data_IF_922098787988
#
_entry.id   IF_922098787988
#
_cell.length_a   1.000
_cell.length_b   1.000
_cell.length_c   1.000
_cell.angle_alpha   90.00
_cell.angle_beta   90.00
_cell.angle_gamma   90.00
#
_symmetry.space_group_name_H-M   'P 1'
#
loop_
_entity.id
_entity.type
_entity.pdbx_description
1 polymer ?
#
# COMPACT_ATOMS: atom_id res chain seq x y z
N UNK A 1 -2.19 3.98 17.37
CA UNK A 1 -2.09 2.91 15.71
C UNK A 1 -0.64 4.13 14.80
N UNK A 2 0.71 3.56 14.99
CA UNK A 2 1.42 4.58 13.96
C UNK A 2 1.26 4.14 12.62
N UNK A 3 1.61 4.97 11.91
CA UNK A 3 1.37 4.56 9.92
C UNK A 3 2.58 3.15 9.71
N UNK A 4 3.72 2.69 10.35
CA UNK A 4 4.02 1.22 9.70
C UNK A 4 2.42 -0.12 10.09
N UNK A 5 2.40 0.48 11.19
CA UNK A 5 1.26 -0.72 12.14
C UNK A 5 -0.08 -0.27 11.06
N UNK A 6 -0.43 0.78 10.87
CA UNK A 6 -1.54 0.77 9.91
C UNK A 6 -1.43 0.07 8.68
N UNK A 7 -0.18 0.35 7.86
CA UNK A 7 0.06 -0.27 6.69
C UNK A 7 0.05 -1.97 6.32
N UNK A 8 0.93 -2.39 7.58
CA UNK A 8 1.27 -3.89 7.68
C UNK A 8 -0.70 -4.19 7.91
N UNK A 9 -1.22 -3.42 8.84
CA UNK A 9 -2.79 -4.09 8.87
C UNK A 9 -3.65 -3.89 7.53
N UNK A 10 -3.75 -3.03 6.63
CA UNK A 10 -4.24 -2.92 5.55
C UNK A 10 -3.33 -4.49 4.52
N UNK A 11 -2.09 -4.44 4.80
CA UNK A 11 -1.67 -5.48 3.63
C UNK A 11 -1.94 -6.73 4.25
N UNK A 12 -2.66 -7.03 5.73
CA UNK A 12 -2.64 -8.32 6.14
C UNK A 12 -4.17 -8.65 5.64
N UNK A 13 -5.13 -7.49 6.16
CA UNK A 13 -6.25 -7.83 5.33
C UNK A 13 -6.92 -8.29 4.24
N UNK A 14 -5.75 -7.78 2.88
CA UNK A 14 -5.92 -7.77 1.92
C UNK A 14 -5.21 -9.30 1.68
N UNK A 15 -4.30 -9.74 1.99
CA UNK A 15 -3.81 -11.16 2.31
C UNK A 15 -4.98 -12.46 2.39
N UNK A 16 -5.90 -12.04 3.73
CA UNK A 16 -6.76 -12.75 4.37
C UNK A 16 -8.12 -13.02 3.51
N UNK A 17 -8.24 -11.75 2.41
CA UNK A 17 -9.25 -11.70 1.62
C UNK A 17 -9.39 -11.06 0.90
N UNK A 18 -8.50 -12.15 -0.78
CA UNK A 18 -7.56 -11.48 -1.63
C UNK A 18 -8.68 -11.18 -2.83
N UNK A 19 -9.91 -11.60 -2.72
CA UNK A 19 -11.58 -11.87 -3.51
C UNK A 19 -12.09 -10.37 -3.21
N UNK A 20 -12.03 -9.90 -2.10
CA UNK A 20 -12.64 -8.35 -1.46
C UNK A 20 -11.45 -7.03 -1.98
N UNK A 21 -12.22 -6.88 -3.14
CA UNK A 21 -11.63 -5.82 -4.12
C UNK A 21 -12.46 -4.71 -3.34
N UNK A 22 -12.71 -4.44 -2.48
CA UNK A 22 -13.76 -3.69 -1.47
C UNK A 22 -12.34 -2.39 -0.69
N UNK A 23 -10.99 -2.72 -0.90
CA UNK A 23 -10.67 -2.15 -0.55
C UNK A 23 -10.56 -0.64 -0.99
N UNK A 24 -10.98 0.67 -0.18
CA UNK A 24 -11.03 1.56 -0.63
C UNK A 24 -9.94 2.38 -1.44
N UNK A 25 -10.06 2.56 -3.27
CA UNK A 25 -8.83 2.98 -3.64
C UNK A 25 -8.84 4.02 -2.97
N UNK A 26 -9.37 5.15 -2.99
CA UNK A 26 -8.98 6.05 -2.09
C UNK A 26 -10.04 7.01 -0.92
N UNK A 27 -9.61 7.04 0.30
CA UNK A 27 -10.44 7.67 1.40
C UNK A 27 -9.16 8.12 2.15
N UNK A 28 -10.18 9.01 2.81
CA UNK A 28 -8.98 10.09 4.30
C UNK A 28 -9.01 9.13 5.28
N UNK A 29 -8.58 8.74 5.72
CA UNK A 29 -8.02 7.91 7.08
C UNK A 29 -7.47 8.47 8.39
N UNK A 30 -7.82 8.61 9.59
CA UNK A 30 -6.90 8.88 10.91
C UNK A 30 -5.87 8.04 10.85
N UNK A 31 -4.56 8.27 11.36
CA UNK A 31 -3.47 7.60 11.82
C UNK A 31 -2.62 8.67 12.96
N UNK A 32 -2.50 7.67 14.40
CA UNK A 32 -2.02 9.10 15.00
C UNK A 32 -2.89 10.38 15.67
N UNK A 33 -3.75 10.76 15.23
CA UNK A 33 -4.55 11.35 15.45
C UNK A 33 -4.52 12.29 14.00
N UNK A 34 -3.45 12.19 13.36
CA UNK A 34 -3.29 13.09 11.90
C UNK A 34 -4.64 12.52 10.94
N UNK A 35 -4.75 13.17 9.84
CA UNK A 35 -5.56 13.12 8.82
C UNK A 35 -4.25 12.76 7.41
N UNK A 36 -4.54 11.77 6.79
CA UNK A 36 -4.17 10.61 5.24
C UNK A 36 -5.07 10.75 4.75
N UNK A 37 -4.57 10.42 3.12
CA UNK A 37 -5.19 9.95 2.21
C UNK A 37 -4.30 8.30 1.77
N UNK A 38 -5.12 7.75 2.22
CA UNK A 38 -5.12 6.08 1.58
C UNK A 38 -5.61 5.72 0.13
N UNK A 39 -4.42 5.32 -0.34
CA UNK A 39 -4.59 4.82 -1.39
C UNK A 39 -4.33 3.83 -1.76
N UNK A 40 -4.44 2.66 -2.38
CA UNK A 40 -4.50 1.58 -2.28
C UNK A 40 -4.60 1.03 -4.36
N UNK A 41 -3.31 0.46 -4.62
CA UNK A 41 -3.40 0.41 -5.98
C UNK A 41 -2.69 -1.11 -6.55
N UNK A 42 -3.15 -1.43 -7.75
CA UNK A 42 -2.45 -2.55 -7.93
C UNK A 42 -1.87 -2.33 -9.56
N UNK A 43 -0.68 -2.44 -9.72
CA UNK A 43 -0.50 -2.63 -11.32
C UNK A 43 0.14 -4.31 -11.81
N UNK A 44 -0.78 -4.41 -12.71
CA UNK A 44 -0.77 -5.86 -13.06
C UNK A 44 0.30 -5.93 -14.74
N UNK A 45 1.56 -6.90 -14.59
CA UNK A 45 2.28 -7.17 -15.75
C UNK A 45 1.62 -8.08 -16.23
N UNK A 46 2.25 -9.21 -17.21
CA UNK A 46 1.76 -10.19 -18.08
C UNK A 46 2.53 -11.44 -16.84
N UNK A 47 3.62 -11.03 -16.32
CA UNK A 47 4.33 -11.56 -15.74
C UNK A 47 4.35 -12.03 -14.03
N UNK A 48 3.82 -10.51 -13.18
CA UNK A 48 3.74 -10.23 -11.85
C UNK A 48 2.54 -9.44 -11.55
N UNK A 49 2.04 -9.40 -10.36
CA UNK A 49 0.90 -8.34 -9.93
C UNK A 49 1.58 -7.61 -9.23
N UNK A 50 1.88 -6.10 -8.79
CA UNK A 50 2.25 -5.65 -7.75
C UNK A 50 0.93 -4.64 -7.05
N UNK A 51 0.77 -5.08 -6.02
CA UNK A 51 -0.25 -4.13 -4.88
C UNK A 51 0.31 -2.88 -3.79
N UNK A 52 -0.04 -2.08 -3.85
CA UNK A 52 0.71 -0.81 -2.75
C UNK A 52 -0.52 -0.30 -1.99
N UNK A 53 -0.17 -0.34 -0.75
CA UNK A 53 -0.95 0.13 0.15
C UNK A 53 -0.16 1.86 0.67
N UNK A 54 -0.54 2.67 0.37
CA UNK A 54 -0.16 4.00 0.49
C UNK A 54 -0.64 4.94 1.76
N UNK A 55 0.07 5.83 2.59
CA UNK A 55 -0.96 6.67 3.34
C UNK A 55 0.11 7.95 2.54
N UNK A 56 -0.32 9.06 2.36
CA UNK A 56 0.58 10.57 1.92
C UNK A 56 -1.02 11.34 2.32
N UNK A 57 0.51 12.67 3.23
CA UNK A 57 0.09 13.76 3.15
C UNK A 57 -0.38 14.61 2.44
N UNK A 58 -1.47 15.38 1.82
CA UNK A 58 -1.33 16.33 1.32
C UNK A 58 -1.31 17.55 1.45
N UNK A 59 -0.04 18.29 1.73
CA UNK A 59 0.19 19.27 2.11
C UNK A 59 0.39 20.46 1.23
N UNK A 60 0.31 21.59 0.81
CA UNK A 60 0.70 22.57 -0.48
C UNK A 60 1.73 22.42 -0.95
N UNK A 61 2.95 22.30 -0.48
CA UNK A 61 3.99 22.10 -0.87
C UNK A 61 4.84 20.57 -0.41
N UNK A 62 4.49 20.12 0.33
CA UNK A 62 5.37 18.91 0.14
C UNK A 62 4.13 17.74 0.83
N UNK A 63 4.45 16.45 -0.30
CA UNK A 63 3.89 15.21 -0.05
C UNK A 63 4.57 15.01 0.45
N UNK A 64 4.62 13.64 1.36
CA UNK A 64 4.50 12.97 2.32
C UNK A 64 4.35 11.32 1.88
N UNK A 65 5.22 10.31 1.40
CA UNK A 65 4.14 9.06 1.27
C UNK A 65 5.08 7.69 1.84
N UNK A 66 4.06 6.75 2.45
CA UNK A 66 4.67 5.73 2.92
C UNK A 66 3.61 4.94 2.23
N UNK A 67 4.46 3.74 2.30
CA UNK A 67 4.17 2.85 1.27
C UNK A 67 4.76 1.18 1.84
N UNK A 68 3.91 -0.02 1.92
CA UNK A 68 4.18 -1.37 2.07
C UNK A 68 3.46 -2.04 0.60
N UNK A 69 4.12 -3.20 0.25
CA UNK A 69 3.77 -3.30 -0.78
C UNK A 69 3.48 -5.10 -0.45
N UNK A 70 3.09 -6.02 -1.67
CA UNK A 70 2.66 -7.23 -2.15
C UNK A 70 3.28 -7.96 -3.48
N UNK A 71 4.01 -8.05 -3.73
CA UNK A 71 4.70 -8.72 -4.96
C UNK A 71 4.24 -9.99 -5.44
N UNK A 72 2.90 -10.18 -6.18
CA UNK A 72 2.50 -11.62 -6.65
C UNK A 72 3.35 -12.20 -7.84
N UNK A 73 3.65 -12.94 -8.03
CA UNK A 73 4.83 -14.24 -9.22
C UNK A 73 3.40 -14.78 -9.36
N UNK A 74 4.08 -15.24 -11.15
CA UNK A 74 2.87 -16.28 -11.71
C UNK A 74 2.47 -17.59 -11.26
N UNK A 75 3.17 -17.74 -10.50
CA UNK A 75 3.25 -19.04 -9.64
C UNK A 75 2.06 -19.35 -8.41
N UNK A 76 2.00 -17.93 -8.12
CA UNK A 76 0.89 -17.83 -7.33
C UNK A 76 1.38 -17.64 -5.59
N UNK A 77 2.76 -17.27 -5.73
CA UNK A 77 3.61 -16.99 -4.55
C UNK A 77 3.74 -15.46 -4.33
N UNK A 78 3.75 -14.85 -3.28
CA UNK A 78 4.12 -13.61 -2.80
C UNK A 78 5.30 -12.85 -2.08
N UNK A 79 5.92 -11.90 -2.46
CA UNK A 79 7.06 -11.65 -1.22
C UNK A 79 6.18 -10.06 -1.17
N UNK A 80 6.61 -9.79 0.56
CA UNK A 80 6.47 -8.62 1.06
C UNK A 80 7.34 -7.66 0.89
N UNK A 81 6.86 -6.48 0.40
CA UNK A 81 7.62 -5.47 0.11
C UNK A 81 7.77 -4.16 0.93
N UNK A 82 8.64 -3.67 1.61
CA UNK A 82 8.79 -2.61 2.70
C UNK A 82 9.26 -1.27 1.55
N UNK A 83 8.93 -0.03 2.16
CA UNK A 83 8.82 1.36 1.94
C UNK A 83 10.25 1.63 1.28
N UNK A 84 11.23 0.81 2.03
CA UNK A 84 12.48 0.93 1.04
C UNK A 84 13.03 0.03 -0.14
N UNK A 85 12.23 -0.86 -0.50
CA UNK A 85 12.13 -2.22 -1.10
C UNK A 85 11.55 -1.50 -2.30
N UNK A 86 10.23 -0.56 -2.06
CA UNK A 86 9.15 -0.30 -3.31
C UNK A 86 10.16 1.64 -3.87
N UNK A 87 10.51 1.74 -2.65
CA UNK A 87 11.71 3.07 -3.77
C UNK A 87 12.78 2.78 -4.37
N UNK A 88 13.50 1.17 -4.13
CA UNK A 88 14.21 0.80 -5.38
C UNK A 88 13.93 0.61 -6.52
N UNK A 89 12.65 0.50 -6.77
CA UNK A 89 11.62 0.47 -7.79
C UNK A 89 11.22 1.05 -8.45
N UNK A 90 11.11 2.10 -7.77
CA UNK A 90 10.55 3.44 -8.38
C UNK A 90 9.07 4.34 -7.92
N UNK A 91 9.00 3.60 -6.94
CA UNK A 91 7.65 3.56 -5.93
C UNK A 91 7.73 4.84 -4.70
N UNK A 92 6.99 5.64 -5.14
CA UNK A 92 7.38 6.74 -4.07
C UNK A 92 6.74 6.53 -2.72
#
# INVERSE_FOLDING_TARGET
MEIPQYLETLRQTYLENPSDYSLPDESTVQVGGKSYNQNIWQDQSADAALVVFELSTNRLLVSKHFCVGIKHNAEGLYELLSNEQLWEIGIP
#
